data_IF_793472522323
#
_entry.id   IF_793472522323
#
_cell.length_a   1.000
_cell.length_b   1.000
_cell.length_c   1.000
_cell.angle_alpha   90.00
_cell.angle_beta   90.00
_cell.angle_gamma   90.00
#
_symmetry.space_group_name_H-M   'P 1'
#
loop_
_entity.id
_entity.type
_entity.pdbx_description
1 polymer ?
#
# COMPACT_ATOMS: atom_id res chain seq x y z
N UNK A 1 -42.22 5.95 7.11
CA UNK A 1 -40.92 4.96 7.49
C UNK A 1 -40.45 4.59 6.13
N UNK A 2 -39.17 5.27 6.35
CA UNK A 2 -38.41 4.93 4.92
C UNK A 2 -37.00 4.31 5.52
N UNK A 3 -36.63 3.06 4.79
CA UNK A 3 -35.23 2.52 4.89
C UNK A 3 -34.24 2.52 5.19
N UNK A 4 -33.97 1.74 6.54
CA UNK A 4 -32.17 1.18 6.89
C UNK A 4 -31.54 0.99 5.92
N UNK A 5 -30.51 1.81 5.78
CA UNK A 5 -29.01 1.53 4.80
C UNK A 5 -28.23 0.92 5.67
N UNK A 6 -28.57 -0.36 5.89
CA UNK A 6 -27.25 -0.90 6.78
C UNK A 6 -26.47 -1.72 6.10
N UNK A 7 -24.97 -1.35 5.83
CA UNK A 7 -24.10 -1.79 5.40
C UNK A 7 -23.08 -1.88 4.16
N UNK A 8 -21.95 -1.33 3.60
CA UNK A 8 -20.99 -1.34 2.82
C UNK A 8 -19.59 -0.29 3.14
N UNK A 9 -19.11 -0.70 4.70
CA UNK A 9 -17.62 0.19 4.58
C UNK A 9 -16.63 -1.53 4.04
N UNK A 10 -16.90 -1.32 2.21
CA UNK A 10 -16.00 -1.55 1.97
C UNK A 10 -15.03 -0.36 1.34
N UNK A 11 -13.34 -0.88 1.72
CA UNK A 11 -12.08 -0.08 1.48
C UNK A 11 -12.67 0.32 0.25
N UNK A 12 -12.74 1.34 -0.66
CA UNK A 12 -12.56 1.45 -1.99
C UNK A 12 -11.75 1.80 -2.36
N UNK A 13 -10.75 1.08 -3.25
CA UNK A 13 -9.45 1.51 -3.88
C UNK A 13 -9.71 2.73 -4.81
N UNK A 14 -8.92 3.61 -4.61
CA UNK A 14 -9.45 5.15 -5.20
C UNK A 14 -8.95 5.31 -6.28
N UNK A 15 -7.81 4.51 -6.93
CA UNK A 15 -7.06 4.49 -7.76
C UNK A 15 -7.14 3.40 -8.30
N UNK A 16 -8.09 2.73 -8.56
CA UNK A 16 -8.15 1.12 -9.56
C UNK A 16 -7.16 0.68 -10.52
N UNK A 17 -6.47 1.26 -11.09
CA UNK A 17 -5.01 1.41 -12.53
C UNK A 17 -3.90 0.76 -11.35
N UNK A 18 -4.01 1.29 -10.27
CA UNK A 18 -2.69 1.33 -9.50
C UNK A 18 -3.00 -0.28 -8.84
N UNK A 19 -4.33 -1.01 -8.71
CA UNK A 19 -4.24 -2.24 -7.53
C UNK A 19 -3.20 -3.30 -8.11
N UNK A 20 -3.06 -3.39 -9.68
CA UNK A 20 -2.17 -4.59 -10.20
C UNK A 20 -0.40 -3.78 -9.51
N UNK A 21 -0.64 -2.85 -9.31
CA UNK A 21 1.34 -2.67 -9.21
C UNK A 21 0.81 -2.91 -7.66
N UNK A 22 0.11 -2.19 -6.84
CA UNK A 22 -0.20 -2.77 -5.44
C UNK A 22 -0.07 -4.23 -4.79
N UNK A 23 -0.65 -4.83 -5.65
CA UNK A 23 -0.17 -6.58 -4.82
C UNK A 23 0.72 -7.00 -5.81
N UNK A 24 1.14 -6.49 -6.85
CA UNK A 24 2.92 -6.82 -6.78
C UNK A 24 3.97 -6.43 -5.79
N UNK A 25 3.99 -5.06 -5.52
CA UNK A 25 4.43 -4.61 -4.73
C UNK A 25 4.47 -5.23 -3.15
N UNK A 26 3.08 -5.58 -2.54
CA UNK A 26 2.67 -6.07 -1.63
C UNK A 26 3.13 -7.64 -1.63
N UNK A 27 3.64 -8.78 -2.74
CA UNK A 27 4.32 -9.70 -2.79
C UNK A 27 5.73 -9.35 -2.18
N UNK A 28 6.46 -8.08 -2.81
CA UNK A 28 7.88 -7.72 -3.20
C UNK A 28 7.77 -7.90 -1.37
N UNK A 29 7.37 -6.92 -0.70
CA UNK A 29 7.28 -6.35 0.74
C UNK A 29 7.37 -7.48 1.35
N UNK A 30 6.43 -8.97 0.90
CA UNK A 30 6.07 -9.74 1.93
C UNK A 30 7.59 -10.88 1.78
N UNK A 31 8.08 -11.02 0.88
CA UNK A 31 9.06 -11.72 0.32
C UNK A 31 10.63 -11.48 1.09
N UNK A 32 10.81 -9.81 0.62
CA UNK A 32 11.65 -8.92 1.93
C UNK A 32 11.77 -9.28 3.20
N UNK A 33 10.43 -9.65 4.17
CA UNK A 33 10.20 -9.65 5.68
C UNK A 33 10.31 -11.37 6.13
N UNK A 34 10.44 -11.97 4.79
CA UNK A 34 10.64 -13.29 5.01
C UNK A 34 8.74 -13.88 5.20
N UNK A 35 7.60 -13.13 4.68
CA UNK A 35 6.68 -13.79 5.07
C UNK A 35 6.23 -14.35 4.30
N UNK A 36 5.42 -16.39 4.19
CA UNK A 36 5.11 -16.93 2.75
C UNK A 36 3.80 -16.22 2.85
N UNK A 37 3.48 -15.19 1.91
CA UNK A 37 2.08 -14.53 1.69
C UNK A 37 1.93 -15.16 0.52
N UNK A 38 0.55 -15.96 0.07
CA UNK A 38 -0.10 -16.60 -1.00
C UNK A 38 -1.10 -15.34 -1.47
N UNK A 39 -1.41 -15.90 -2.60
CA UNK A 39 -2.49 -15.31 -3.84
C UNK A 39 -3.47 -16.36 -3.53
N UNK A 40 -4.28 -16.61 -2.49
CA UNK A 40 -5.07 -17.32 -1.66
C UNK A 40 -5.24 -16.73 -0.38
N UNK A 41 -5.78 -18.17 0.15
CA UNK A 41 -6.00 -18.14 2.19
C UNK A 41 -4.56 -17.84 2.56
N UNK A 42 -4.40 -17.01 3.40
CA UNK A 42 -3.09 -16.33 4.49
C UNK A 42 -4.19 -16.65 6.05
N UNK A 43 -5.00 -17.62 5.92
CA UNK A 43 -5.51 -17.71 7.77
C UNK A 43 -4.44 -18.56 8.37
N UNK A 44 -3.63 -18.62 8.23
CA UNK A 44 -1.79 -18.76 8.82
C UNK A 44 -1.30 -18.40 9.30
N UNK A 45 -1.48 -17.01 8.65
CA UNK A 45 -0.79 -16.11 8.83
C UNK A 45 -0.98 -15.22 9.94
N UNK A 46 -0.20 -14.92 11.02
CA UNK A 46 -0.13 -14.06 12.17
C UNK A 46 -0.90 -12.92 11.85
N UNK A 47 -1.70 -12.13 12.33
CA UNK A 47 -1.95 -10.61 12.48
C UNK A 47 -0.72 -9.91 12.68
N UNK A 48 -0.02 -10.20 13.61
CA UNK A 48 1.51 -9.45 13.34
C UNK A 48 2.19 -9.88 11.97
N UNK A 49 2.51 -10.66 11.31
CA UNK A 49 3.10 -10.33 9.65
C UNK A 49 2.41 -10.05 8.81
N UNK A 50 1.21 -10.13 9.11
CA UNK A 50 -0.03 -9.60 8.21
C UNK A 50 0.07 -8.06 8.01
N UNK A 51 -0.01 -7.19 9.13
CA UNK A 51 0.67 -5.94 10.11
C UNK A 51 1.36 -5.72 9.35
N UNK A 52 2.44 -5.78 9.52
CA UNK A 52 4.07 -5.76 9.18
C UNK A 52 4.40 -5.54 7.88
N UNK A 53 3.72 -7.11 6.40
CA UNK A 53 3.03 -6.12 5.62
C UNK A 53 2.91 -5.16 4.91
N UNK A 54 1.81 -4.60 5.66
CA UNK A 54 0.65 -3.68 5.60
C UNK A 54 1.50 -2.24 5.85
N UNK A 55 2.14 -2.52 6.96
CA UNK A 55 3.18 -1.13 7.60
C UNK A 55 4.57 -1.04 7.00
N UNK A 56 5.16 -2.02 6.44
CA UNK A 56 6.46 -1.88 5.70
C UNK A 56 6.24 -1.49 4.23
N UNK A 57 4.82 -1.57 3.14
CA UNK A 57 4.57 -1.26 2.26
C UNK A 57 3.77 0.66 2.32
N UNK A 58 3.39 0.57 3.53
CA UNK A 58 2.70 2.52 3.48
C UNK A 58 5.00 3.11 4.51
N UNK A 59 5.73 2.69 4.57
CA UNK A 59 6.89 3.17 5.65
C UNK A 59 7.84 3.61 3.47
N UNK A 60 7.44 2.28 2.82
CA UNK A 60 8.19 2.36 1.58
C UNK A 60 7.94 3.72 0.69
N UNK A 61 6.25 3.54 0.97
CA UNK A 61 5.51 4.79 -0.08
C UNK A 61 5.74 5.78 0.34
N UNK A 62 5.68 6.23 1.36
CA UNK A 62 6.65 7.70 1.92
C UNK A 62 7.32 7.82 1.76
N UNK A 63 8.90 6.99 2.23
CA UNK A 63 9.94 6.97 1.92
C UNK A 63 9.89 7.80 0.57
N UNK A 64 9.33 6.87 -0.63
CA UNK A 64 9.92 7.55 -1.92
C UNK A 64 9.06 8.77 -2.12
N UNK A 65 7.59 8.90 -1.74
CA UNK A 65 7.32 10.34 -2.05
C UNK A 65 8.06 11.06 -1.49
N UNK A 66 8.64 11.00 -0.03
CA UNK A 66 9.57 11.70 0.24
C UNK A 66 11.04 12.57 -0.43
N UNK A 67 11.74 11.18 -1.17
CA UNK A 67 12.71 11.02 -1.94
C UNK A 67 12.14 12.02 -3.09
N UNK A 68 11.28 12.22 -4.00
CA UNK A 68 10.59 12.73 -5.15
C UNK A 68 10.55 14.01 -5.03
N UNK A 69 10.00 14.57 -3.82
CA UNK A 69 9.87 15.99 -3.41
C UNK A 69 11.28 16.62 -3.21
N UNK A 70 12.18 15.91 -2.42
CA UNK A 70 12.99 16.21 -1.97
C UNK A 70 14.41 16.64 -3.58
N UNK A 71 14.13 15.34 -4.45
CA UNK A 71 14.64 15.73 -5.86
C UNK A 71 14.13 16.56 -6.64
N UNK A 72 12.75 16.82 -6.56
CA UNK A 72 12.09 17.84 -7.41
C UNK A 72 12.27 19.47 -6.63
N UNK A 73 12.18 19.60 -5.27
CA UNK A 73 12.80 21.04 -4.91
C UNK A 73 13.90 21.34 -5.38
N UNK A 74 14.94 20.70 -6.18
CA UNK A 74 16.51 20.79 -6.75
C UNK A 74 16.54 21.29 -7.75
N UNK A 75 15.07 21.17 -8.52
CA UNK A 75 14.80 21.50 -10.29
C UNK A 75 14.73 22.99 -10.52
N UNK A 76 13.85 23.33 -9.20
CA UNK A 76 13.17 25.09 -10.03
C UNK A 76 14.31 25.89 -9.34
N UNK A 77 15.63 25.89 -9.16
CA UNK A 77 16.33 27.48 -9.01
C UNK A 77 17.33 27.70 -10.34
N UNK A 78 17.13 26.71 -11.33
CA UNK A 78 17.70 27.29 -12.61
C UNK A 78 17.28 28.09 -13.69
N UNK A 79 16.70 28.49 -13.51
CA UNK A 79 16.01 29.66 -14.92
C UNK A 79 16.36 31.40 -14.44
N UNK A 80 17.38 31.39 -14.65
CA UNK A 80 17.95 33.31 -15.05
C UNK A 80 17.30 33.60 -16.10
#
# INVERSE_FOLDING_TARGET
MSNNSSGSNRNRVEVPEAKGAMDRFKMEVANDLGVDLKKGYNGNLTTKQTGSIGGEMVRRMIKRQEEQMANSDNSGSMSE
#
